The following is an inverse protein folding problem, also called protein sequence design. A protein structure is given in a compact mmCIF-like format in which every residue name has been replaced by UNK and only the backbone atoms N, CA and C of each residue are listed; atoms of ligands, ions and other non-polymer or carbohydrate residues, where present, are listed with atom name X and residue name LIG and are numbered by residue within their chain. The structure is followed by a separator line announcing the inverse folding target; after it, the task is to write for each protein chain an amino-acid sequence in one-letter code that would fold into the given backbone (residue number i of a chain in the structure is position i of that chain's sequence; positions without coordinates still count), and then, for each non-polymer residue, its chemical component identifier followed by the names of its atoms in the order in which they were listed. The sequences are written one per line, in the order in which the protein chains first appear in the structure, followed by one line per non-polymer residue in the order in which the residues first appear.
data_IF_414852264637
#
_entry.id   IF_414852264637
#
_cell.length_a   1.000
_cell.length_b   1.000
_cell.length_c   1.000
_cell.angle_alpha   90.00
_cell.angle_beta   90.00
_cell.angle_gamma   90.00
#
_symmetry.space_group_name_H-M   'P 1'
#
loop_
_entity.id
_entity.type
_entity.pdbx_description
1 polymer ?
#
# COMPACT_ATOMS: atom_id res chain seq x y z
N UNK A 1 -61.89 -36.67 30.13
CA UNK A 1 -63.10 -36.63 28.88
C UNK A 1 -62.06 -36.75 27.93
N UNK A 2 -62.15 -37.73 27.12
CA UNK A 2 -63.05 -37.99 25.87
C UNK A 2 -62.34 -37.01 24.65
N UNK A 3 -61.67 -38.00 23.64
CA UNK A 3 -61.83 -38.67 22.55
C UNK A 3 -61.83 -38.95 21.50
N UNK A 4 -60.65 -39.27 20.37
CA UNK A 4 -60.91 -40.18 19.19
C UNK A 4 -61.27 -39.16 18.09
N UNK A 5 -61.00 -39.43 17.08
CA UNK A 5 -60.62 -40.18 15.83
C UNK A 5 -60.49 -40.05 15.09
N UNK A 6 -59.61 -40.07 14.21
CA UNK A 6 -59.22 -41.69 13.02
C UNK A 6 -59.34 -40.76 11.70
N UNK A 7 -58.13 -40.96 11.01
CA UNK A 7 -58.09 -41.93 9.66
C UNK A 7 -58.64 -41.39 8.37
N UNK A 8 -57.62 -41.21 7.82
CA UNK A 8 -57.23 -42.07 6.51
C UNK A 8 -56.35 -41.61 5.65
N UNK A 9 -55.30 -42.43 4.96
CA UNK A 9 -54.43 -42.19 3.79
C UNK A 9 -55.28 -43.16 2.68
N UNK A 10 -54.97 -43.23 1.65
CA UNK A 10 -53.92 -43.13 0.62
C UNK A 10 -54.17 -42.70 -0.83
N UNK A 11 -53.09 -42.30 -1.55
CA UNK A 11 -52.97 -42.56 -2.66
C UNK A 11 -52.08 -42.16 -3.33
N UNK A 12 -50.92 -42.94 -3.48
CA UNK A 12 -49.91 -43.20 -4.37
C UNK A 12 -50.05 -42.48 -6.06
N UNK A 13 -48.93 -42.09 -6.62
CA UNK A 13 -48.94 -41.44 -8.33
C UNK A 13 -47.55 -41.28 -7.97
N UNK A 14 -46.70 -42.87 -8.64
CA UNK A 14 -45.41 -42.35 -9.17
C UNK A 14 -45.82 -41.28 -11.00
N UNK A 15 -44.76 -40.67 -11.07
CA UNK A 15 -44.22 -40.24 -12.30
C UNK A 15 -42.73 -40.18 -12.27
N UNK A 16 -42.06 -40.61 -13.43
CA UNK A 16 -40.73 -40.38 -13.95
C UNK A 16 -40.11 -39.39 -14.28
N UNK A 17 -39.74 -38.42 -13.04
CA UNK A 17 -38.94 -36.69 -13.72
C UNK A 17 -37.61 -36.79 -14.03
N UNK A 18 -37.50 -36.74 -15.64
CA UNK A 18 -36.40 -37.07 -16.24
C UNK A 18 -35.38 -35.77 -15.08
N UNK A 19 -34.21 -36.51 -15.11
CA UNK A 19 -33.18 -35.62 -14.57
C UNK A 19 -32.18 -35.32 -16.26
N UNK A 20 -33.08 -33.73 -15.44
CA UNK A 20 -31.92 -33.00 -16.72
C UNK A 20 -30.52 -32.65 -15.97
N UNK A 21 -29.46 -33.29 -16.15
CA UNK A 21 -28.04 -32.61 -15.37
C UNK A 21 -27.92 -31.31 -16.40
N UNK A 22 -27.66 -30.22 -15.24
CA UNK A 22 -27.32 -29.10 -15.54
C UNK A 22 -25.51 -29.07 -14.95
N UNK A 23 -24.74 -29.18 -16.16
CA UNK A 23 -23.42 -28.86 -16.29
C UNK A 23 -22.83 -27.38 -16.59
N UNK A 24 -22.89 -26.97 -14.92
CA UNK A 24 -22.41 -25.63 -15.04
C UNK A 24 -20.39 -25.41 -15.08
N UNK A 25 -20.35 -25.22 -16.38
CA UNK A 25 -19.53 -25.27 -16.90
C UNK A 25 -19.37 -23.53 -16.48
N UNK A 26 -18.09 -23.50 -15.11
CA UNK A 26 -17.90 -22.02 -14.74
C UNK A 26 -16.69 -21.93 -15.62
N UNK A 27 -16.97 -20.98 -16.16
CA UNK A 27 -16.10 -19.86 -17.02
C UNK A 27 -14.77 -19.01 -16.01
N UNK A 28 -14.07 -19.36 -15.33
CA UNK A 28 -13.04 -18.67 -14.79
C UNK A 28 -12.55 -17.67 -16.00
N UNK A 29 -12.98 -16.39 -16.00
CA UNK A 29 -12.59 -15.45 -16.54
C UNK A 29 -11.36 -15.22 -15.88
N UNK A 30 -10.15 -15.30 -15.89
CA UNK A 30 -8.79 -15.00 -15.47
C UNK A 30 -8.48 -13.66 -16.23
N UNK A 31 -8.79 -12.02 -15.31
CA UNK A 31 -8.48 -11.93 -15.80
C UNK A 31 -6.91 -11.18 -15.58
N UNK A 32 -6.13 -11.52 -16.86
CA UNK A 32 -5.03 -10.87 -17.07
C UNK A 32 -4.91 -9.53 -17.40
N UNK A 33 -4.69 -9.19 -16.07
CA UNK A 33 -4.68 -7.68 -15.99
C UNK A 33 -2.82 -7.35 -16.85
N UNK A 34 -3.24 -6.21 -17.77
CA UNK A 34 -3.08 -5.60 -19.21
C UNK A 34 -1.78 -4.95 -18.21
N UNK A 35 -0.19 -5.82 -18.11
CA UNK A 35 1.00 -5.18 -17.85
C UNK A 35 0.94 -4.23 -18.75
N UNK A 36 1.33 -2.74 -18.38
CA UNK A 36 1.81 -1.56 -18.80
C UNK A 36 3.30 -1.66 -19.60
N UNK A 37 3.80 -1.21 -20.43
CA UNK A 37 4.50 -1.37 -21.31
C UNK A 37 5.78 -1.07 -20.39
N UNK A 38 5.82 -0.03 -19.42
CA UNK A 38 6.80 0.34 -18.58
C UNK A 38 7.40 -0.70 -17.52
N UNK A 39 6.54 -1.21 -17.13
CA UNK A 39 6.30 -2.32 -15.92
C UNK A 39 8.07 -2.95 -15.75
N UNK A 40 8.03 -3.96 -16.90
CA UNK A 40 8.54 -5.42 -17.35
C UNK A 40 10.34 -4.53 -17.07
N UNK A 41 11.09 -3.55 -17.07
CA UNK A 41 12.23 -3.24 -17.37
C UNK A 41 12.95 -3.31 -15.76
N UNK A 42 11.81 -2.42 -14.37
CA UNK A 42 12.26 -2.52 -13.34
C UNK A 42 12.17 -3.82 -12.37
N UNK A 43 13.51 -3.96 -11.67
CA UNK A 43 13.74 -4.86 -10.50
C UNK A 43 13.35 -4.38 -9.26
N UNK A 44 12.42 -5.16 -8.43
CA UNK A 44 11.55 -5.03 -7.51
C UNK A 44 12.65 -5.29 -6.52
N UNK A 45 12.52 -4.42 -5.69
CA UNK A 45 13.29 -4.92 -4.26
C UNK A 45 12.02 -4.77 -2.93
N UNK A 46 11.88 -5.97 -2.74
CA UNK A 46 10.89 -5.73 -1.31
C UNK A 46 11.43 -5.69 -0.03
N UNK A 47 11.21 -4.85 1.00
CA UNK A 47 12.15 -5.10 2.21
C UNK A 47 11.04 -5.16 3.50
N UNK A 48 11.23 -6.66 4.06
CA UNK A 48 10.19 -6.69 4.91
C UNK A 48 10.67 -6.60 6.43
N UNK A 49 9.93 -6.74 7.11
CA UNK A 49 9.90 -6.99 8.37
C UNK A 49 10.02 -8.69 8.87
N UNK A 50 11.09 -8.73 9.59
CA UNK A 50 10.99 -10.52 9.45
C UNK A 50 10.42 -11.27 10.37
N UNK A 51 9.57 -10.52 11.67
CA UNK A 51 8.20 -11.11 12.13
C UNK A 51 7.32 -11.25 11.14
N UNK A 52 6.54 -9.83 11.17
CA UNK A 52 5.62 -9.82 10.82
C UNK A 52 4.98 -9.88 9.36
N UNK A 53 6.50 -10.02 8.71
CA UNK A 53 6.91 -10.18 7.36
C UNK A 53 5.92 -9.02 6.15
N UNK A 54 5.60 -8.06 6.51
CA UNK A 54 5.14 -6.74 6.32
C UNK A 54 6.21 -6.28 5.67
N UNK A 55 5.82 -5.53 5.00
CA UNK A 55 6.70 -4.32 4.05
C UNK A 55 7.43 -3.29 4.96
N UNK A 56 8.24 -2.73 5.14
CA UNK A 56 8.82 -2.02 6.25
C UNK A 56 9.28 -0.65 5.18
N UNK A 57 8.26 1.07 5.12
CA UNK A 57 8.75 1.89 4.29
C UNK A 57 9.48 2.29 4.87
N UNK A 58 10.16 3.51 4.28
CA UNK A 58 11.86 4.54 4.44
C UNK A 58 12.79 3.82 4.85
N UNK A 59 13.12 2.65 4.10
CA UNK A 59 14.26 1.53 4.07
C UNK A 59 15.48 2.17 3.45
N UNK A 60 16.34 2.39 3.87
CA UNK A 60 17.17 2.88 2.76
C UNK A 60 18.26 2.08 1.55
N UNK A 61 17.92 1.68 0.89
CA UNK A 61 19.17 0.89 0.31
C UNK A 61 20.14 1.70 -0.86
N UNK A 62 20.94 1.57 -0.66
CA UNK A 62 22.57 2.77 -1.35
C UNK A 62 23.10 1.71 -1.53
N UNK A 63 23.72 1.84 -3.12
CA UNK A 63 24.75 0.50 -3.51
C UNK A 63 26.22 1.18 -3.35
N UNK A 64 27.30 1.03 -3.78
CA UNK A 64 28.63 1.21 -3.30
C UNK A 64 28.76 2.55 -4.19
N UNK A 65 28.34 2.93 -5.75
CA UNK A 65 28.24 4.18 -6.17
C UNK A 65 27.22 5.38 -5.53
N UNK A 66 27.25 5.19 -4.24
CA UNK A 66 26.03 6.44 -3.65
C UNK A 66 24.82 6.54 -4.31
N UNK A 67 24.05 5.28 -5.23
CA UNK A 67 22.21 5.54 -5.93
C UNK A 67 21.77 5.40 -4.52
N UNK A 68 21.25 6.14 -3.96
CA UNK A 68 19.89 5.75 -2.97
C UNK A 68 18.85 5.70 -3.17
N UNK A 69 18.15 4.50 -2.97
CA UNK A 69 16.40 4.15 -2.99
C UNK A 69 15.85 4.45 -1.73
N UNK A 70 14.83 4.75 -1.55
CA UNK A 70 13.55 4.48 -0.20
C UNK A 70 12.37 3.83 -0.61
N UNK A 71 12.76 2.47 0.22
CA UNK A 71 11.67 1.80 0.05
C UNK A 71 10.10 3.27 0.01
N UNK A 72 9.13 2.43 -0.39
CA UNK A 72 7.61 3.17 -0.54
C UNK A 72 7.06 2.32 0.95
N UNK A 73 5.50 2.79 1.24
CA UNK A 73 4.82 2.36 2.16
C UNK A 73 4.30 0.72 2.24
N UNK A 74 4.57 0.40 0.82
CA UNK A 74 4.48 -1.42 1.05
C UNK A 74 5.75 -2.03 0.77
N UNK A 75 6.96 -1.03 1.24
CA UNK A 75 8.26 -1.49 1.42
C UNK A 75 8.80 -1.69 0.55
N UNK A 76 8.39 -1.40 -0.90
CA UNK A 76 9.22 -1.51 -2.18
C UNK A 76 10.11 -0.39 -2.60
N UNK A 77 11.02 -0.63 -3.28
CA UNK A 77 12.24 -0.17 -3.93
C UNK A 77 11.90 -0.58 -5.73
N UNK A 78 11.50 0.48 -6.69
CA UNK A 78 12.24 -0.01 -7.97
C UNK A 78 13.52 0.53 -8.25
N UNK A 79 13.90 -0.38 -8.56
CA UNK A 79 15.40 -0.47 -8.72
C UNK A 79 15.56 -0.37 -10.56
N UNK A 80 16.21 1.07 -10.69
CA UNK A 80 16.54 0.60 -12.65
C UNK A 80 18.07 1.57 -13.03
N UNK A 81 19.17 1.05 -12.75
CA UNK A 81 20.14 0.99 -13.47
C UNK A 81 20.70 0.74 -14.24
N UNK A 82 20.86 1.00 -15.69
CA UNK A 82 21.79 0.30 -17.11
C UNK A 82 22.74 -0.36 -17.01
N UNK A 83 23.48 0.14 -16.37
CA UNK A 83 24.90 -0.20 -16.08
C UNK A 83 25.29 -1.07 -15.27
N UNK A 84 24.76 -1.37 -14.01
CA UNK A 84 24.06 -2.18 -13.18
C UNK A 84 23.28 -3.59 -13.21
N UNK A 85 22.70 -3.67 -14.24
CA UNK A 85 21.03 -4.56 -14.65
C UNK A 85 22.44 -5.77 -15.48
N UNK A 86 22.46 -6.84 -14.62
CA UNK A 86 22.79 -8.33 -14.88
C UNK A 86 23.95 -8.61 -14.12
N UNK A 87 24.37 -7.67 -13.63
CA UNK A 87 25.89 -7.88 -13.00
C UNK A 87 25.15 -8.06 -10.79
N UNK A 88 26.27 -8.44 -10.11
CA UNK A 88 26.17 -8.43 -8.86
C UNK A 88 25.67 -6.49 -8.10
N UNK A 89 25.41 -6.56 -7.67
CA UNK A 89 24.91 -5.11 -6.85
C UNK A 89 25.01 -5.62 -5.31
N UNK A 90 26.04 -4.85 -4.54
CA UNK A 90 26.42 -4.52 -3.09
C UNK A 90 24.67 -3.35 -2.97
N UNK A 91 23.85 -3.56 -1.91
CA UNK A 91 22.82 -2.96 -1.43
C UNK A 91 23.28 -2.27 -0.26
N UNK A 92 24.07 -1.22 0.41
CA UNK A 92 24.00 -1.09 1.89
C UNK A 92 22.41 -0.98 2.37
N UNK A 93 21.97 -1.85 3.13
CA UNK A 93 20.45 -1.76 4.42
C UNK A 93 20.88 -0.70 5.33
N UNK A 94 19.99 0.46 5.09
CA UNK A 94 19.81 1.01 6.65
C UNK A 94 18.17 1.54 7.12
N UNK A 95 17.61 1.45 8.31
CA UNK A 95 16.58 1.72 8.75
C UNK A 95 16.65 2.48 9.87
N UNK A 96 15.71 2.99 10.78
CA UNK A 96 15.91 3.67 12.10
C UNK A 96 15.19 2.67 12.60
N UNK A 97 14.68 2.25 13.66
CA UNK A 97 14.42 1.25 14.33
C UNK A 97 14.61 -0.12 13.72
N UNK A 98 15.29 -0.39 12.96
CA UNK A 98 14.87 -1.88 11.94
C UNK A 98 16.68 -1.68 12.19
N UNK A 99 17.06 -3.39 11.85
CA UNK A 99 18.40 -3.59 11.31
C UNK A 99 18.85 -4.53 10.31
N UNK A 100 19.68 -4.58 9.44
CA UNK A 100 20.37 -5.67 8.76
C UNK A 100 20.94 -6.58 9.62
N UNK A 101 21.80 -7.74 9.67
CA UNK A 101 22.76 -8.15 10.00
C UNK A 101 23.97 -7.72 9.07
N UNK A 102 25.00 -7.60 10.20
CA UNK A 102 26.22 -7.26 9.93
C UNK A 102 27.01 -8.21 9.39
N UNK A 103 28.00 -8.21 8.43
CA UNK A 103 28.86 -9.00 7.69
C UNK A 103 30.00 -9.33 8.49
N UNK A 104 31.04 -10.33 8.14
CA UNK A 104 32.16 -9.92 9.08
C UNK A 104 33.13 -8.83 9.23
N UNK A 105 32.87 -7.76 8.39
CA UNK A 105 33.43 -6.54 7.99
C UNK A 105 32.82 -5.13 8.97
N UNK A 106 31.63 -5.71 9.24
CA UNK A 106 30.51 -4.93 10.09
C UNK A 106 29.79 -3.87 8.72
N UNK A 107 30.18 -4.67 7.69
CA UNK A 107 29.01 -3.89 7.05
C UNK A 107 27.89 -4.45 7.08
N UNK A 108 26.58 -4.08 6.61
CA UNK A 108 25.32 -4.08 6.52
C UNK A 108 24.69 -3.88 4.94
N UNK A 109 24.18 -4.86 4.75
CA UNK A 109 23.79 -4.97 3.11
C UNK A 109 23.95 -5.97 2.79
N UNK A 110 23.20 -6.66 1.29
CA UNK A 110 23.39 -7.43 0.54
C UNK A 110 23.44 -7.37 -0.86
N UNK A 111 24.08 -8.80 -1.50
CA UNK A 111 24.31 -8.72 -2.70
C UNK A 111 22.85 -8.90 -3.83
N UNK A 112 22.68 -8.23 -4.63
CA UNK A 112 21.47 -8.29 -5.41
C UNK A 112 21.96 -8.72 -6.67
N UNK A 113 21.44 -9.79 -7.89
CA UNK A 113 22.01 -9.33 -8.85
C UNK A 113 20.26 -9.07 -9.57
N UNK A 114 20.33 -7.23 -9.95
CA UNK A 114 19.03 -6.66 -10.78
C UNK A 114 19.03 -7.14 -12.08
N UNK A 115 18.08 -7.72 -12.75
CA UNK A 115 17.24 -8.07 -13.66
C UNK A 115 16.22 -7.28 -14.02
N UNK A 116 16.07 -7.68 -15.40
CA UNK A 116 14.70 -6.37 -15.68
C UNK A 116 13.33 -7.22 -15.49
N UNK A 117 12.37 -6.62 -14.68
CA UNK A 117 11.49 -7.12 -14.17
C UNK A 117 11.58 -8.66 -13.26
N UNK A 118 12.50 -8.72 -12.78
CA UNK A 118 13.19 -9.16 -11.44
C UNK A 118 12.70 -8.94 -10.04
N UNK A 119 12.55 -9.94 -9.25
CA UNK A 119 12.56 -9.30 -7.82
C UNK A 119 13.61 -10.17 -6.81
N UNK A 120 13.61 -9.21 -5.52
CA UNK A 120 14.39 -9.89 -4.71
C UNK A 120 13.89 -9.37 -3.56
N UNK A 121 13.68 -10.51 -2.30
CA UNK A 121 13.17 -10.01 -0.89
C UNK A 121 14.62 -9.67 0.35
N UNK A 122 14.21 -8.29 1.06
CA UNK A 122 15.58 -8.59 1.88
C UNK A 122 14.50 -8.49 3.37
N UNK A 123 15.39 -9.48 4.63
CA UNK A 123 14.53 -9.09 5.65
C UNK A 123 15.59 -8.69 6.13
N UNK A 124 14.61 -7.56 6.99
CA UNK A 124 15.04 -7.06 8.16
C UNK A 124 14.68 -7.19 9.87
N UNK A 125 15.19 -6.81 11.08
CA UNK A 125 14.74 -7.15 12.36
C UNK A 125 14.44 -6.09 12.84
N UNK A 126 13.66 -6.42 13.00
CA UNK A 126 13.18 -4.93 14.55
C UNK A 126 13.56 -4.62 15.28
N UNK A 127 14.08 -3.40 16.21
CA UNK A 127 14.58 -3.31 17.46
C UNK A 127 14.28 -2.81 18.13
N UNK A 128 12.91 -2.38 18.43
CA UNK A 128 11.71 -2.18 18.76
C UNK A 128 10.71 -2.98 19.03
N UNK A 129 9.53 -2.15 19.67
CA UNK A 129 7.57 -2.80 20.01
C UNK A 129 7.10 -2.11 18.64
N UNK A 130 7.62 -0.91 18.25
CA UNK A 130 7.05 -0.24 17.27
C UNK A 130 7.04 -0.44 16.01
N UNK A 131 6.02 -1.03 14.76
CA UNK A 131 6.16 -1.19 13.92
C UNK A 131 5.77 0.08 12.63
N UNK A 132 6.76 0.19 11.59
CA UNK A 132 6.59 1.02 11.00
C UNK A 132 5.48 0.52 9.65
N UNK A 133 3.92 0.91 10.05
CA UNK A 133 2.97 0.66 9.20
C UNK A 133 3.03 1.20 7.65
N UNK A 134 3.27 2.91 7.57
CA UNK A 134 3.32 3.63 6.19
C UNK A 134 3.69 4.95 6.32
N UNK A 135 3.37 5.80 5.17
CA UNK A 135 3.39 7.03 5.60
C UNK A 135 1.80 7.58 5.12
N UNK A 136 1.48 8.58 5.97
CA UNK A 136 0.12 8.83 5.58
C UNK A 136 -0.31 10.25 4.50
N UNK A 137 1.15 11.07 4.83
CA UNK A 137 0.78 12.58 3.89
C UNK A 137 2.38 12.32 2.58
N UNK A 138 2.38 13.20 1.56
CA UNK A 138 3.31 13.14 1.14
C UNK A 138 3.26 12.72 -0.60
N UNK A 139 3.84 12.92 -1.31
CA UNK A 139 4.22 12.77 -3.03
C UNK A 139 5.52 11.39 -2.49
N UNK A 140 4.89 10.40 -3.29
CA UNK A 140 5.47 8.99 -4.00
C UNK A 140 5.31 8.15 -2.40
N UNK A 141 4.54 8.41 -1.75
CA UNK A 141 3.57 7.58 -0.64
C UNK A 141 3.57 5.64 -0.76
N UNK A 142 3.37 5.36 -2.10
CA UNK A 142 3.08 3.95 -3.05
C UNK A 142 4.00 4.40 -4.53
N UNK A 143 5.21 5.09 -4.98
CA UNK A 143 5.03 5.63 -5.97
C UNK A 143 5.85 4.17 -6.44
N UNK A 144 7.01 3.49 -5.87
CA UNK A 144 7.56 2.55 -6.30
C UNK A 144 6.76 1.22 -6.67
N UNK A 145 5.67 1.11 -5.83
CA UNK A 145 4.38 -0.05 -5.63
C UNK A 145 3.94 0.22 -7.27
N UNK A 146 3.47 1.67 -7.91
CA UNK A 146 2.99 1.70 -8.75
C UNK A 146 3.67 1.55 -10.09
N UNK A 147 5.14 1.64 -10.02
CA UNK A 147 5.83 1.81 -11.16
C UNK A 147 6.17 0.24 -11.47
N UNK A 148 5.60 -0.57 -10.48
CA UNK A 148 6.31 -2.29 -10.65
C UNK A 148 4.96 -3.05 -11.03
N UNK A 149 3.85 -2.38 -10.80
CA UNK A 149 2.00 -2.96 -10.62
C UNK A 149 1.73 -3.39 -9.72
N UNK A 150 2.47 -3.06 -8.65
CA UNK A 150 1.78 -3.74 -7.03
C UNK A 150 0.48 -2.73 -6.88
N UNK A 151 -0.37 -3.53 -5.96
CA UNK A 151 -1.66 -2.79 -5.66
C UNK A 151 -1.15 -1.85 -4.73
N UNK A 152 -2.04 -1.06 -4.19
CA UNK A 152 -1.83 0.19 -3.69
C UNK A 152 -3.12 0.00 -2.56
N UNK A 153 -3.33 0.57 -1.73
CA UNK A 153 -4.72 0.56 -0.61
C UNK A 153 -5.40 1.67 -1.16
N UNK A 154 -4.28 3.15 -1.58
CA UNK A 154 -5.35 4.29 -1.78
C UNK A 154 -5.81 4.17 -3.28
N UNK A 155 -7.08 5.33 -3.00
CA UNK A 155 -7.57 5.96 -4.20
C UNK A 155 -6.50 6.42 -5.28
N UNK A 156 -5.62 7.51 -4.03
CA UNK A 156 -4.85 8.28 -5.03
C UNK A 156 -3.51 8.46 -4.09
N UNK A 157 -2.83 7.08 -5.01
CA UNK A 157 -1.31 6.59 -4.17
C UNK A 157 -0.34 7.43 -4.81
N UNK A 158 -0.42 8.28 -5.77
CA UNK A 158 0.69 9.15 -5.52
C UNK A 158 0.89 10.26 -5.18
N UNK A 159 0.63 11.54 -6.10
CA UNK A 159 0.30 12.99 -5.84
C UNK A 159 -0.98 13.22 -5.17
N UNK A 160 -1.29 12.98 -4.04
CA UNK A 160 -2.97 13.65 -3.27
C UNK A 160 -2.59 15.11 -3.10
N UNK A 161 -4.06 15.64 -3.45
CA UNK A 161 -3.66 17.59 -3.29
C UNK A 161 -2.55 18.21 -3.74
N UNK A 162 -1.87 17.87 -4.62
CA UNK A 162 -0.63 18.37 -4.72
C UNK A 162 0.33 18.39 -3.65
N UNK A 163 0.49 17.93 -2.49
CA UNK A 163 1.04 17.57 -1.14
C UNK A 163 2.12 17.32 -1.40
N UNK A 164 3.09 17.59 -1.06
CA UNK A 164 4.96 17.24 -1.20
C UNK A 164 5.26 16.49 -0.13
N UNK A 165 4.67 16.95 1.25
CA UNK A 165 4.96 16.62 2.44
C UNK A 165 3.97 18.05 3.45
N UNK A 166 4.13 17.34 4.89
CA UNK A 166 3.34 18.22 5.41
C UNK A 166 4.27 18.04 7.07
N UNK A 167 3.74 18.96 7.71
CA UNK A 167 3.99 19.10 9.40
C UNK A 167 2.92 18.87 10.13
N UNK A 168 3.19 18.70 11.30
CA UNK A 168 2.44 18.85 12.63
C UNK A 168 1.00 18.20 12.09
N UNK A 169 0.14 17.23 13.21
CA UNK A 169 -0.87 16.61 12.45
C UNK A 169 -1.86 17.16 13.75
N UNK A 170 -3.02 17.05 13.59
CA UNK A 170 -4.45 17.02 14.23
C UNK A 170 -5.59 16.15 13.42
N UNK A 171 -5.78 15.35 14.43
CA UNK A 171 -7.14 14.30 14.21
C UNK A 171 -8.30 14.65 15.05
N UNK A 172 -9.70 14.61 14.50
CA UNK A 172 -10.72 14.71 15.48
C UNK A 172 -11.76 13.76 14.55
N UNK A 173 -12.77 12.82 15.36
CA UNK A 173 -13.75 12.22 14.66
C UNK A 173 -14.91 13.06 14.73
N UNK A 174 -15.73 13.80 13.52
CA UNK A 174 -16.92 14.50 13.12
C UNK A 174 -17.94 14.12 12.41
N UNK A 175 -19.14 13.88 12.70
CA UNK A 175 -20.25 13.91 11.82
C UNK A 175 -19.64 12.35 10.56
N UNK A 176 -19.03 11.40 11.67
CA UNK A 176 -18.99 10.26 10.52
C UNK A 176 -18.08 10.40 9.89
N UNK A 177 -16.71 11.11 9.89
CA UNK A 177 -15.56 11.17 9.03
C UNK A 177 -14.24 11.44 10.18
N UNK A 178 -13.33 11.21 9.84
CA UNK A 178 -12.21 12.11 10.68
C UNK A 178 -11.57 13.27 9.64
N UNK A 179 -11.26 14.25 10.93
CA UNK A 179 -11.36 15.38 9.88
C UNK A 179 -9.50 15.46 10.67
N UNK A 180 -8.64 15.62 9.17
CA UNK A 180 -7.42 16.09 9.68
C UNK A 180 -6.87 17.51 9.30
N UNK A 181 -6.12 17.98 10.21
CA UNK A 181 -5.51 19.33 9.79
C UNK A 181 -4.00 19.09 10.08
N UNK A 182 -3.38 19.79 8.90
CA UNK A 182 -1.91 20.10 9.29
C UNK A 182 -1.21 21.22 9.02
N UNK A 183 -0.28 21.50 9.51
CA UNK A 183 0.50 23.03 9.72
C UNK A 183 1.01 23.20 8.20
N UNK A 184 2.68 23.48 8.09
CA UNK A 184 2.66 24.38 6.35
C UNK A 184 2.85 22.49 5.73
N UNK A 185 2.68 22.86 4.73
CA UNK A 185 2.42 21.59 3.49
C UNK A 185 2.88 22.41 1.88
N UNK A 186 3.72 21.22 2.05
CA UNK A 186 4.78 21.60 0.71
C UNK A 186 4.15 21.51 -0.80
N UNK A 187 4.49 22.22 -1.52
CA UNK A 187 3.89 21.53 -3.00
C UNK A 187 5.39 21.69 -3.85
N UNK A 188 5.24 20.87 -4.93
CA UNK A 188 5.90 20.87 -5.93
C UNK A 188 6.99 21.34 -6.70
N UNK A 189 6.13 22.91 -6.90
CA UNK A 189 6.18 24.44 -8.01
C UNK A 189 7.45 25.05 -6.67
N UNK A 190 7.02 24.84 -5.45
CA UNK A 190 8.37 25.82 -4.75
C UNK A 190 8.22 24.90 -3.69
N UNK A 191 9.80 25.39 -2.95
CA UNK A 191 9.71 25.08 -1.35
C UNK A 191 9.39 25.54 -0.04
N UNK A 192 8.59 26.42 -0.51
CA UNK A 192 7.54 27.19 0.44
C UNK A 192 6.17 26.76 0.06
N UNK A 193 5.28 26.15 0.46
CA UNK A 193 3.94 26.04 0.25
C UNK A 193 2.53 26.68 0.69
N UNK A 194 1.92 25.91 1.54
CA UNK A 194 0.68 27.29 2.33
C UNK A 194 1.40 26.66 4.34
N UNK A 195 1.66 28.45 4.63
CA UNK A 195 1.70 28.25 6.01
C UNK A 195 0.81 28.62 6.74
N UNK A 196 -0.34 27.72 5.86
CA UNK A 196 -1.39 28.21 6.84
C UNK A 196 -1.95 26.93 6.99
N UNK A 197 -2.67 26.37 7.88
CA UNK A 197 -3.40 24.98 8.34
C UNK A 197 -3.93 24.32 7.33
N UNK A 198 -4.03 23.37 6.06
CA UNK A 198 -4.33 22.62 5.53
C UNK A 198 -5.11 21.27 6.00
N UNK A 199 -5.93 20.87 5.16
CA UNK A 199 -7.08 20.38 5.83
C UNK A 199 -7.82 18.68 4.90
N UNK A 200 -7.74 17.58 5.40
CA UNK A 200 -8.75 16.90 4.18
C UNK A 200 -9.45 15.70 5.49
N UNK A 201 -10.31 14.92 5.08
CA UNK A 201 -11.45 13.64 5.66
C UNK A 201 -10.77 12.59 5.02
N UNK A 202 -11.27 11.46 6.17
CA UNK A 202 -11.34 10.12 5.56
C UNK A 202 -12.74 9.77 6.28
N UNK A 203 -13.18 8.49 5.68
CA UNK A 203 -13.95 7.86 6.49
C UNK A 203 -12.95 6.96 7.76
N UNK A 204 -14.33 6.78 8.22
CA UNK A 204 -13.99 5.65 9.74
C UNK A 204 -14.04 4.23 9.53
N UNK A 205 -12.52 3.72 10.07
CA UNK A 205 -12.82 2.55 10.20
C UNK A 205 -13.65 1.78 10.64
N UNK A 206 -14.08 0.66 9.67
CA UNK A 206 -15.29 0.01 9.65
C UNK A 206 -16.69 0.77 9.04
N UNK A 207 -16.07 2.17 8.61
CA UNK A 207 -17.89 2.23 8.05
C UNK A 207 -17.17 3.40 6.89
N UNK A 208 -16.85 2.77 5.48
CA UNK A 208 -16.03 2.88 4.95
C UNK A 208 -14.77 3.26 4.35
N UNK A 209 -13.99 3.50 5.96
CA UNK A 209 -12.47 3.80 5.86
C UNK A 209 -11.50 2.36 5.81
N UNK A 210 -10.63 2.66 5.38
CA UNK A 210 -9.56 1.46 4.93
C UNK A 210 -9.10 0.84 6.94
N UNK A 211 -8.57 -0.14 6.97
CA UNK A 211 -8.22 -0.84 8.19
C UNK A 211 -7.04 0.07 8.07
N UNK A 212 -7.10 0.56 9.77
CA UNK A 212 -6.02 1.61 10.40
C UNK A 212 -4.27 0.73 10.36
N UNK A 213 -4.40 -0.89 10.02
CA UNK A 213 -3.07 -1.15 9.30
C UNK A 213 -2.73 -0.83 7.93
N UNK A 214 -3.78 -0.88 7.57
CA UNK A 214 -2.90 -0.50 5.93
C UNK A 214 -3.35 0.39 5.27
N UNK A 215 -3.83 1.72 6.24
CA UNK A 215 -3.61 3.07 5.35
C UNK A 215 -4.78 3.99 6.11
N UNK A 216 -4.74 4.96 5.38
CA UNK A 216 -5.55 6.77 5.23
C UNK A 216 -5.47 6.69 3.75
N UNK A 217 -6.90 6.82 3.52
CA UNK A 217 -7.19 7.35 2.22
C UNK A 217 -7.70 8.86 2.56
N UNK A 218 -6.86 10.06 2.08
CA UNK A 218 -7.30 11.19 2.42
C UNK A 218 -8.01 11.83 0.79
N UNK A 219 -8.69 12.58 1.33
CA UNK A 219 -9.64 13.45 0.42
C UNK A 219 -9.62 14.99 0.87
N UNK A 220 -8.23 15.43 0.51
CA UNK A 220 -8.13 16.90 0.53
C UNK A 220 -9.17 17.82 0.36
N UNK A 221 -9.29 19.02 1.11
CA UNK A 221 -9.78 20.09 0.69
C UNK A 221 -8.98 21.28 -0.35
N UNK A 222 -9.11 21.04 -1.49
CA UNK A 222 -7.73 22.17 -2.62
C UNK A 222 -8.49 23.36 -3.25
N UNK A 223 -7.96 24.00 -3.45
CA UNK A 223 -8.21 25.28 -3.89
C UNK A 223 -8.30 25.05 -5.88
N UNK A 224 -8.98 25.73 -6.54
CA UNK A 224 -9.28 25.92 -7.71
C UNK A 224 -8.10 25.40 -9.14
N UNK A 225 -7.02 25.09 -8.25
CA UNK A 225 -5.35 24.92 -8.62
C UNK A 225 -5.76 23.13 -8.45
N UNK A 226 -6.47 22.82 -7.35
CA UNK A 226 -6.06 21.55 -7.15
C UNK A 226 -5.21 21.39 -6.18
N UNK A 227 -4.48 22.27 -5.27
CA UNK A 227 -3.32 21.88 -4.22
C UNK A 227 -4.76 22.43 -3.13
N UNK A 228 -3.45 21.60 -1.83
CA UNK A 228 -4.63 22.03 -0.74
C UNK A 228 -4.70 22.96 -0.49
N UNK A 229 -5.51 24.09 -0.20
CA UNK A 229 -6.18 25.21 0.77
C UNK A 229 -5.90 25.37 1.66
N UNK A 230 -5.44 26.64 2.15
CA UNK A 230 -5.78 27.45 3.38
C UNK A 230 -7.13 26.93 4.56
N UNK A 231 -7.63 26.47 5.33
CA UNK A 231 -8.87 26.11 6.00
C UNK A 231 -9.26 27.32 7.01
N UNK A 232 -8.17 27.82 7.16
CA UNK A 232 -8.36 29.83 7.93
C UNK A 232 -7.54 30.29 7.56
N UNK A 233 -8.52 31.28 6.21
CA UNK A 233 -8.10 32.42 5.37
C UNK A 233 -7.79 33.21 6.35
N UNK A 234 -7.21 34.53 6.57
CA UNK A 234 -6.75 35.60 7.23
C UNK A 234 -7.83 36.46 6.39
#
# INVERSE_FOLDING_TARGET
MHAKNETSLPMNNRWPGRVVGWVSCAIGLFFAGAAHPGDQDLFRIMVVDEQTRRGVPLVELRTVNNISLWTDSNGIAAFNEPGLTGHEVYFHVRSDGYEYPKDGFGNRGVKLKPTRGGEATIKINRLNVAERLYRVTGEGIYRDSVMVGEPTPLKRPLLNGQVMGQDTVVATPYRGKIYWFWGDTERASYPLGNFAASGATSELPGCGGLDPSAGVDLTYFVDASGFSKPMCPD
#
